data_IF_352439188617
#
_entry.id   IF_352439188617
#
_cell.length_a   1.000
_cell.length_b   1.000
_cell.length_c   1.000
_cell.angle_alpha   90.00
_cell.angle_beta   90.00
_cell.angle_gamma   90.00
#
_symmetry.space_group_name_H-M   'P 1'
#
loop_
_entity.id
_entity.type
_entity.pdbx_description
1 polymer ?
#
# COMPACT_ATOMS: atom_id res chain seq x y z
N UNK A 1 -25.86 -2.85 16.47
CA UNK A 1 -24.54 -3.47 16.93
C UNK A 1 -23.76 -3.29 15.77
N UNK A 2 -22.99 -2.55 15.31
CA UNK A 2 -22.35 -2.39 13.98
C UNK A 2 -21.35 -4.11 14.33
N UNK A 3 -21.36 -4.69 13.37
CA UNK A 3 -20.20 -6.01 13.58
C UNK A 3 -19.23 -5.58 12.70
N UNK A 4 -18.38 -5.56 12.84
CA UNK A 4 -16.80 -5.15 11.88
C UNK A 4 -16.39 -7.09 11.73
N UNK A 5 -16.80 -7.38 10.47
CA UNK A 5 -16.22 -8.85 9.87
C UNK A 5 -14.46 -8.29 9.17
N UNK A 6 -13.78 -9.43 9.44
CA UNK A 6 -12.33 -9.65 8.38
C UNK A 6 -12.52 -11.09 7.95
N UNK A 7 -11.81 -10.50 6.77
CA UNK A 7 -11.23 -11.59 5.86
C UNK A 7 -9.69 -11.55 5.61
N UNK A 8 -9.21 -12.75 5.29
CA UNK A 8 -8.16 -12.89 5.02
C UNK A 8 -7.27 -12.20 3.36
N UNK A 9 -8.14 -12.10 2.70
CA UNK A 9 -7.62 -11.60 1.27
C UNK A 9 -9.20 -10.62 0.80
N UNK A 10 -8.79 -9.44 0.17
CA UNK A 10 -10.18 -8.50 -0.57
C UNK A 10 -11.03 -9.17 -1.51
N UNK A 11 -10.99 -9.84 -1.48
CA UNK A 11 -11.92 -11.47 -2.44
C UNK A 11 -12.22 -11.83 -1.54
N UNK A 12 -12.39 -12.36 -0.05
CA UNK A 12 -13.11 -12.38 0.91
C UNK A 12 -13.85 -11.53 1.11
N UNK A 13 -13.28 -10.36 1.38
CA UNK A 13 -14.11 -8.68 1.73
C UNK A 13 -15.37 -8.84 0.75
N UNK A 14 -15.06 -8.99 -0.71
CA UNK A 14 -16.00 -8.77 -1.71
C UNK A 14 -17.07 -9.98 -1.88
N UNK A 15 -16.65 -11.22 -1.72
CA UNK A 15 -17.77 -12.40 -1.53
C UNK A 15 -18.46 -12.03 -0.31
N UNK A 16 -18.24 -11.61 0.87
CA UNK A 16 -19.05 -10.91 2.11
C UNK A 16 -20.37 -10.21 1.71
N UNK A 17 -19.76 -9.33 0.44
CA UNK A 17 -20.43 -8.31 0.15
C UNK A 17 -21.47 -8.90 -1.04
N UNK A 18 -21.30 -9.77 -1.39
CA UNK A 18 -21.88 -10.09 -2.81
C UNK A 18 -22.75 -11.30 -2.13
N UNK A 19 -22.53 -11.94 -0.84
CA UNK A 19 -23.16 -13.01 -0.74
C UNK A 19 -24.43 -12.14 0.38
N UNK A 20 -24.02 -10.84 0.93
CA UNK A 20 -25.06 -9.94 1.96
C UNK A 20 -24.68 -10.42 3.26
N UNK A 21 -23.24 -10.88 3.25
CA UNK A 21 -23.15 -11.56 4.83
C UNK A 21 -22.66 -10.18 5.42
N UNK A 22 -21.87 -9.05 4.57
CA UNK A 22 -21.79 -7.31 4.99
C UNK A 22 -22.03 -7.11 4.10
N UNK A 23 -22.88 -5.95 4.64
CA UNK A 23 -23.04 -4.60 3.85
C UNK A 23 -22.20 -3.68 3.15
N UNK A 24 -21.34 -3.16 3.98
CA UNK A 24 -20.18 -2.13 3.63
C UNK A 24 -19.00 -3.04 3.93
N UNK A 25 -18.02 -2.66 2.75
CA UNK A 25 -16.65 -2.97 2.93
C UNK A 25 -15.73 -1.54 2.77
N UNK A 26 -14.75 -1.25 4.05
CA UNK A 26 -14.18 -0.41 3.95
C UNK A 26 -12.95 -0.33 3.13
N UNK A 27 -12.58 1.31 2.58
CA UNK A 27 -11.19 0.66 1.39
C UNK A 27 -10.59 2.16 1.59
N UNK A 28 -9.35 2.04 0.33
CA UNK A 28 -9.43 3.79 -0.17
C UNK A 28 -10.28 3.67 -1.92
N UNK A 29 -10.51 4.86 -2.04
CA UNK A 29 -11.00 5.49 -3.79
C UNK A 29 -10.39 4.47 -4.45
N UNK A 30 -9.10 4.45 -4.43
CA UNK A 30 -7.98 4.08 -5.53
C UNK A 30 -8.40 2.05 -5.41
N UNK A 31 -8.37 1.08 -4.67
CA UNK A 31 -8.75 0.15 -4.68
C UNK A 31 -10.50 0.26 -4.83
N UNK A 32 -11.64 0.61 -4.24
CA UNK A 32 -12.91 1.50 -4.57
C UNK A 32 -13.42 1.05 -5.97
N UNK A 33 -12.56 2.27 -6.66
CA UNK A 33 -12.60 2.49 -8.35
C UNK A 33 -11.95 1.34 -9.10
N UNK A 34 -10.99 0.67 -8.84
CA UNK A 34 -10.96 -0.49 -9.64
C UNK A 34 -11.83 -1.68 -9.62
N UNK A 35 -12.11 -1.99 -8.41
CA UNK A 35 -13.16 -3.10 -8.34
C UNK A 35 -14.33 -2.46 -9.01
N UNK A 36 -14.91 -1.69 -8.84
CA UNK A 36 -16.68 -1.01 -9.53
C UNK A 36 -16.01 -1.26 -10.59
N UNK A 37 -15.12 -0.97 -11.28
CA UNK A 37 -14.95 -1.07 -12.61
C UNK A 37 -14.76 -2.58 -13.26
N UNK A 38 -14.61 -3.50 -12.79
CA UNK A 38 -14.68 -5.08 -12.48
C UNK A 38 -15.73 -5.85 -12.40
N UNK A 39 -16.43 -4.57 -11.12
CA UNK A 39 -18.08 -5.57 -10.70
C UNK A 39 -18.91 -4.68 -10.85
N UNK A 40 -19.70 -4.31 -12.00
CA UNK A 40 -20.87 -4.02 -12.34
C UNK A 40 -21.95 -3.58 -11.23
N UNK A 41 -22.16 -4.75 -10.63
CA UNK A 41 -22.94 -4.75 -9.98
C UNK A 41 -22.62 -4.20 -7.72
N UNK A 42 -21.59 -3.59 -8.28
CA UNK A 42 -21.21 -2.62 -6.90
C UNK A 42 -21.05 -1.25 -7.32
N UNK A 43 -20.62 -0.54 -6.10
CA UNK A 43 -20.78 0.64 -6.14
C UNK A 43 -19.63 1.21 -5.20
N UNK A 44 -19.39 2.32 -5.17
CA UNK A 44 -18.30 3.22 -4.25
C UNK A 44 -19.15 4.13 -3.66
N UNK A 45 -18.56 4.48 -2.32
CA UNK A 45 -19.04 5.65 -1.79
C UNK A 45 -17.60 6.20 -0.80
N UNK A 46 -16.96 7.06 -1.81
CA UNK A 46 -16.31 8.33 -1.20
C UNK A 46 -16.28 9.39 -0.30
N UNK A 47 -15.58 8.66 1.07
CA UNK A 47 -15.78 9.84 2.15
C UNK A 47 -14.64 11.17 1.55
N UNK A 48 -15.01 12.24 2.21
CA UNK A 48 -14.44 13.68 2.39
C UNK A 48 -13.51 13.37 3.31
N UNK A 49 -12.76 12.44 3.37
CA UNK A 49 -11.23 12.63 4.29
C UNK A 49 -10.12 12.36 3.84
N UNK A 50 -8.94 13.18 3.64
CA UNK A 50 -7.63 12.70 2.93
C UNK A 50 -6.95 11.91 4.05
N UNK A 51 -6.40 10.83 3.25
CA UNK A 51 -5.47 9.72 3.88
C UNK A 51 -4.46 9.56 3.09
N UNK A 52 -3.24 8.53 3.20
CA UNK A 52 -2.56 8.72 2.66
C UNK A 52 -1.27 7.28 3.35
N UNK A 53 -0.47 6.76 1.82
CA UNK A 53 -0.43 5.74 2.45
C UNK A 53 1.80 6.10 2.84
N UNK A 54 1.77 4.90 3.45
CA UNK A 54 3.32 5.13 4.15
C UNK A 54 4.29 3.97 3.97
N UNK A 55 5.37 4.23 3.82
CA UNK A 55 6.11 2.49 4.49
C UNK A 55 6.52 2.71 5.77
N UNK A 56 6.27 1.66 6.65
CA UNK A 56 6.81 1.18 7.89
C UNK A 56 8.48 0.66 8.44
N UNK A 57 9.12 1.21 9.15
CA UNK A 57 10.75 0.54 9.59
C UNK A 57 10.63 0.51 11.00
N UNK A 58 11.37 -0.83 11.33
CA UNK A 58 11.74 -0.52 12.76
C UNK A 58 12.32 0.73 13.38
N UNK A 59 12.37 0.88 14.21
CA UNK A 59 12.60 2.50 15.34
C UNK A 59 14.11 2.90 14.73
N UNK A 60 15.00 1.27 14.73
CA UNK A 60 16.39 1.50 14.48
C UNK A 60 16.86 1.97 12.97
N UNK A 61 16.09 1.92 12.26
CA UNK A 61 16.42 1.89 10.83
C UNK A 61 15.82 3.31 10.21
N UNK A 62 16.45 4.36 10.86
CA UNK A 62 16.36 5.98 10.80
C UNK A 62 16.90 6.49 9.35
N UNK A 63 18.15 6.06 9.17
CA UNK A 63 19.11 6.34 7.91
C UNK A 63 18.66 5.45 6.79
N UNK A 64 17.85 4.33 6.74
CA UNK A 64 17.12 3.74 5.40
C UNK A 64 15.50 4.25 5.12
N UNK A 65 15.12 4.75 6.80
CA UNK A 65 13.74 5.81 6.49
C UNK A 65 14.64 7.33 5.64
N UNK A 66 15.14 8.07 5.79
CA UNK A 66 15.70 9.55 5.65
C UNK A 66 16.00 9.23 4.09
N UNK A 67 16.75 8.15 3.88
CA UNK A 67 16.78 7.75 2.21
C UNK A 67 15.91 7.38 1.41
N UNK A 68 15.09 6.69 2.11
CA UNK A 68 13.52 6.56 1.60
C UNK A 68 12.91 7.74 1.30
N UNK A 69 12.51 8.75 2.22
CA UNK A 69 12.03 10.21 2.09
C UNK A 69 12.97 11.01 1.01
N UNK A 70 14.00 11.15 1.24
CA UNK A 70 15.27 11.59 0.07
C UNK A 70 14.40 11.01 -1.26
N UNK A 71 14.26 9.88 -1.44
CA UNK A 71 14.00 9.32 -2.68
C UNK A 71 12.15 9.50 -2.80
N UNK A 72 11.70 9.60 -1.76
CA UNK A 72 9.64 10.24 -2.16
C UNK A 72 10.15 11.79 -2.94
N UNK A 73 10.49 12.31 -2.38
CA UNK A 73 10.67 13.32 -2.52
C UNK A 73 11.03 13.58 -4.67
N UNK A 74 12.26 13.40 -4.56
CA UNK A 74 13.11 13.40 -5.66
C UNK A 74 12.38 12.48 -6.84
N UNK A 75 11.89 11.54 -6.51
CA UNK A 75 10.47 11.22 -7.39
C UNK A 75 9.60 12.05 -7.80
N UNK A 76 9.08 12.46 -6.55
CA UNK A 76 7.86 13.56 -7.00
C UNK A 76 8.32 14.70 -7.62
N UNK A 77 9.16 15.11 -7.50
CA UNK A 77 9.85 16.35 -8.07
C UNK A 77 10.18 16.56 -9.39
N UNK A 78 10.56 14.97 -9.90
CA UNK A 78 11.01 14.56 -11.51
C UNK A 78 9.48 14.80 -12.03
N UNK A 79 8.42 14.71 -11.71
CA UNK A 79 7.58 13.94 -12.63
C UNK A 79 7.52 12.70 -12.37
N UNK A 80 8.03 12.15 -12.25
CA UNK A 80 7.81 10.24 -12.04
C UNK A 80 7.07 9.49 -11.89
N UNK A 81 6.86 9.97 -10.25
CA UNK A 81 5.43 10.27 -9.59
C UNK A 81 4.08 9.58 -10.52
N UNK A 82 4.07 11.41 -11.45
CA UNK A 82 2.63 11.43 -11.59
C UNK A 82 2.66 10.19 -12.96
N UNK A 83 3.50 9.87 -13.80
CA UNK A 83 3.68 8.97 -15.01
C UNK A 83 3.50 7.88 -14.21
N UNK A 84 3.84 7.25 -13.01
CA UNK A 84 3.40 5.92 -12.97
C UNK A 84 1.94 6.27 -12.46
N UNK A 85 1.29 7.10 -11.23
CA UNK A 85 0.35 7.34 -10.99
C UNK A 85 -1.13 6.89 -12.14
N UNK A 86 -0.34 7.96 -13.19
CA UNK A 86 -1.43 8.04 -14.51
C UNK A 86 -1.11 6.45 -15.03
N UNK A 87 -0.05 5.44 -15.59
CA UNK A 87 0.00 4.54 -15.90
C UNK A 87 -0.89 3.27 -15.13
N UNK A 88 -0.63 3.41 -13.81
CA UNK A 88 -1.11 2.46 -12.63
C UNK A 88 -2.07 2.55 -12.07
N UNK A 89 -3.05 3.62 -12.25
CA UNK A 89 -3.90 3.84 -10.97
C UNK A 89 -4.76 4.38 -11.94
N UNK A 90 -4.73 5.63 -12.89
CA UNK A 90 -5.53 6.81 -13.00
C UNK A 90 -5.96 6.13 -14.37
N UNK A 91 -5.35 5.48 -15.78
CA UNK A 91 -5.79 5.32 -16.57
C UNK A 91 -5.56 3.89 -16.74
N UNK A 92 -5.20 3.39 -15.94
CA UNK A 92 -5.38 1.90 -16.12
C UNK A 92 -6.44 1.20 -16.60
N UNK A 93 -6.36 0.53 -17.91
CA UNK A 93 -8.12 -0.36 -18.20
C UNK A 93 -8.45 -1.84 -17.65
N UNK A 94 -9.88 -2.06 -17.76
CA UNK A 94 -10.00 -3.46 -16.86
C UNK A 94 -9.74 -4.35 -17.57
N UNK A 95 -8.50 -4.87 -17.09
CA UNK A 95 -8.37 -6.21 -17.98
C UNK A 95 -6.54 -6.33 -18.45
N UNK A 96 -6.30 -5.05 -18.46
CA UNK A 96 -5.15 -4.41 -18.75
C UNK A 96 -3.87 -4.18 -17.89
N UNK A 97 -3.77 -4.74 -16.47
CA UNK A 97 -3.13 -5.21 -15.36
C UNK A 97 -1.88 -5.19 -16.18
N UNK A 98 -0.47 -4.42 -16.03
CA UNK A 98 0.95 -4.66 -16.27
C UNK A 98 1.34 -5.82 -15.63
N UNK A 99 2.32 -6.56 -16.28
CA UNK A 99 2.87 -7.75 -15.36
C UNK A 99 4.35 -7.44 -15.04
N UNK A 100 4.56 -5.92 -14.87
CA UNK A 100 5.76 -5.39 -15.29
C UNK A 100 6.14 -5.30 -13.73
N UNK A 101 7.19 -6.41 -13.52
CA UNK A 101 8.01 -6.21 -11.71
C UNK A 101 9.27 -6.57 -11.78
N UNK A 102 10.62 -6.27 -12.58
CA UNK A 102 11.82 -6.66 -12.15
C UNK A 102 11.91 -5.18 -11.96
N UNK A 103 12.83 -5.01 -10.68
CA UNK A 103 13.48 -4.08 -10.03
C UNK A 103 15.01 -4.08 -10.54
N UNK A 104 15.78 -3.04 -11.22
CA UNK A 104 17.26 -4.12 -11.64
C UNK A 104 17.43 -3.64 -10.75
N UNK A 105 18.42 -4.61 -10.52
CA UNK A 105 19.81 -5.30 -9.41
C UNK A 105 20.99 -5.23 -9.51
N UNK A 106 21.78 -4.05 -8.75
CA UNK A 106 23.35 -4.17 -8.96
C UNK A 106 24.02 -5.46 -8.15
N UNK A 107 25.17 -5.86 -8.36
CA UNK A 107 25.49 -6.86 -7.47
C UNK A 107 26.57 -6.61 -6.31
N UNK A 108 27.03 -5.62 -6.88
CA UNK A 108 27.89 -4.62 -5.79
C UNK A 108 26.89 -3.94 -4.91
N UNK A 109 25.45 -4.05 -4.88
CA UNK A 109 24.77 -2.66 -3.98
C UNK A 109 24.19 -3.54 -2.92
N UNK A 110 24.21 -2.68 -1.90
CA UNK A 110 23.33 -3.52 -0.61
C UNK A 110 21.70 -3.56 -0.80
N UNK A 111 21.22 -4.71 -0.38
CA UNK A 111 19.47 -5.14 -0.82
C UNK A 111 18.96 -5.10 0.39
N UNK A 112 17.76 -4.23 0.17
CA UNK A 112 16.69 -3.74 1.05
C UNK A 112 15.62 -4.62 0.76
N UNK A 113 14.58 -5.64 1.80
CA UNK A 113 14.19 -6.55 1.56
C UNK A 113 12.96 -5.46 1.92
N UNK A 114 11.78 -5.82 1.08
CA UNK A 114 10.74 -4.72 1.26
C UNK A 114 9.40 -5.96 1.23
N UNK A 115 8.73 -5.58 2.11
CA UNK A 115 7.18 -6.70 2.65
C UNK A 115 6.41 -5.97 1.74
N UNK A 116 5.49 -6.64 0.39
CA UNK A 116 4.27 -6.62 0.09
C UNK A 116 3.47 -7.74 0.07
N UNK A 117 2.14 -7.29 -0.11
CA UNK A 117 1.15 -8.36 -0.13
C UNK A 117 0.70 -9.29 -0.80
N UNK A 118 0.54 -8.06 -2.02
CA UNK A 118 -0.31 -8.51 -3.47
C UNK A 118 -1.89 -8.58 -3.55
N UNK A 119 -2.58 -8.14 -2.74
CA UNK A 119 -3.61 -7.94 -2.41
C UNK A 119 -4.34 -7.04 -2.14
N UNK A 120 -3.99 -5.85 -2.55
CA UNK A 120 -4.35 -4.39 -2.81
C UNK A 120 -4.37 -3.51 -4.50
N UNK A 121 -4.87 -4.15 -5.52
CA UNK A 121 -5.16 -4.06 -6.80
C UNK A 121 -5.74 -2.73 -7.06
N UNK A 122 -5.32 -1.81 -7.68
CA UNK A 122 -3.79 -1.94 -8.52
C UNK A 122 -2.20 -1.60 -7.91
N UNK A 123 -3.14 -1.14 -6.68
CA UNK A 123 -1.02 -0.91 -6.32
C UNK A 123 -0.29 -1.88 -5.90
N UNK A 124 -0.92 -3.08 -5.41
CA UNK A 124 0.30 -4.12 -5.03
C UNK A 124 -1.12 -5.29 -5.59
N UNK A 125 -0.46 -6.28 -6.19
CA UNK A 125 -1.33 -7.55 -6.78
C UNK A 125 -0.24 -8.56 -7.40
N UNK A 126 -0.42 -9.78 -7.48
CA UNK A 126 0.03 -10.81 -7.94
C UNK A 126 -0.19 -10.98 -9.26
N UNK A 127 0.66 -10.74 -10.40
CA UNK A 127 0.27 -10.81 -11.93
C UNK A 127 0.08 -12.29 -12.12
N UNK A 128 -0.26 -12.08 -13.45
CA UNK A 128 -0.78 -13.33 -14.16
C UNK A 128 0.53 -14.33 -14.36
N UNK A 129 1.36 -13.82 -14.20
CA UNK A 129 2.83 -14.59 -14.51
C UNK A 129 3.68 -15.19 -13.04
N UNK A 130 2.58 -14.90 -11.88
CA UNK A 130 2.92 -15.17 -10.29
C UNK A 130 3.32 -14.38 -9.59
N UNK A 131 3.93 -13.43 -10.09
CA UNK A 131 4.78 -11.87 -9.75
C UNK A 131 4.24 -10.90 -8.87
N UNK A 132 4.92 -10.17 -8.00
CA UNK A 132 4.51 -9.68 -7.33
C UNK A 132 4.29 -7.61 -8.07
N UNK A 133 3.29 -7.11 -8.49
CA UNK A 133 2.97 -6.19 -9.59
C UNK A 133 1.79 -5.01 -8.65
N UNK A 134 2.21 -3.87 -9.85
CA UNK A 134 1.26 -2.79 -8.99
C UNK A 134 2.16 -1.63 -9.17
N UNK A 135 1.37 -0.24 -9.19
CA UNK A 135 1.90 1.01 -8.79
C UNK A 135 3.27 1.12 -7.76
N UNK A 136 2.59 0.27 -6.44
CA UNK A 136 3.89 -0.07 -5.53
C UNK A 136 5.14 -0.59 -5.49
N UNK A 137 5.02 -1.34 -6.35
CA UNK A 137 6.39 -2.09 -7.06
C UNK A 137 7.04 -1.00 -7.90
N UNK A 138 6.46 -0.80 -9.32
CA UNK A 138 6.76 0.39 -10.17
C UNK A 138 7.49 1.50 -9.28
N UNK A 139 7.06 1.72 -8.51
CA UNK A 139 7.34 3.09 -7.77
C UNK A 139 8.44 2.86 -6.42
N UNK A 140 9.03 1.17 -6.60
CA UNK A 140 9.87 0.95 -5.76
C UNK A 140 10.69 0.78 -6.55
N UNK A 141 10.75 0.54 -7.67
CA UNK A 141 11.87 0.47 -9.09
C UNK A 141 12.50 1.88 -9.01
N UNK A 142 11.58 3.10 -8.91
CA UNK A 142 12.57 4.19 -9.14
C UNK A 142 13.34 4.44 -7.30
N UNK A 143 12.43 3.90 -6.38
CA UNK A 143 13.58 4.35 -4.99
C UNK A 143 14.63 3.39 -5.06
N UNK A 144 14.48 2.49 -5.12
CA UNK A 144 15.79 1.80 -5.73
C UNK A 144 17.07 2.35 -6.47
N UNK A 145 16.84 3.02 -7.76
CA UNK A 145 17.81 4.09 -8.65
C UNK A 145 17.79 5.03 -7.85
N UNK A 146 16.80 5.42 -7.10
CA UNK A 146 17.49 6.90 -5.95
C UNK A 146 17.99 6.80 -4.73
N UNK A 147 18.22 5.68 -4.28
CA UNK A 147 19.14 5.41 -3.03
C UNK A 147 20.48 4.74 -3.81
N UNK A 148 20.47 4.40 -4.76
CA UNK A 148 21.29 3.20 -5.16
C UNK A 148 21.40 1.94 -4.06
N UNK A 149 20.55 1.08 -4.10
CA UNK A 149 20.22 0.02 -3.67
C UNK A 149 19.60 -0.78 -4.14
N UNK A 150 19.63 -2.33 -4.22
CA UNK A 150 19.01 -3.16 -4.89
C UNK A 150 17.81 -3.26 -3.40
N UNK A 151 16.66 -3.67 -4.19
CA UNK A 151 15.21 -3.35 -3.36
C UNK A 151 15.02 -5.25 -3.90
N UNK A 152 15.13 -6.27 -2.88
CA UNK A 152 14.18 -7.18 -3.00
C UNK A 152 12.60 -7.33 -2.60
N UNK A 153 11.59 -7.64 -3.67
CA UNK A 153 10.72 -7.69 -3.07
C UNK A 153 9.90 -9.27 -2.48
N UNK A 154 9.39 -9.15 -1.50
CA UNK A 154 9.27 -10.26 -0.22
C UNK A 154 7.89 -10.41 0.00
N UNK A 155 6.96 -11.33 -0.57
CA UNK A 155 5.39 -11.09 -0.43
C UNK A 155 5.48 -11.75 1.04
N UNK A 156 4.61 -11.16 1.72
CA UNK A 156 4.33 -11.37 3.17
C UNK A 156 2.73 -11.01 3.52
N UNK A 157 2.29 -12.29 4.26
CA UNK A 157 0.63 -12.66 4.96
C UNK A 157 0.68 -10.89 5.80
N UNK A 158 -0.56 -10.23 5.41
CA UNK A 158 -0.77 -8.80 6.07
C UNK A 158 -0.61 -8.64 7.07
N UNK A 159 -1.15 -9.99 7.88
CA UNK A 159 -1.11 -9.91 9.38
C UNK A 159 0.32 -10.63 9.52
N UNK A 160 1.33 -11.16 9.24
CA UNK A 160 2.31 -11.63 9.45
C UNK A 160 3.22 -10.22 9.58
N UNK A 161 3.13 -9.83 8.50
CA UNK A 161 4.35 -8.36 7.96
C UNK A 161 4.97 -7.57 9.18
N UNK A 162 4.89 -7.61 10.77
CA UNK A 162 5.27 -6.80 11.98
C UNK A 162 6.14 -7.87 12.30
N UNK A 163 6.33 -9.16 12.44
CA UNK A 163 6.65 -10.22 12.56
C UNK A 163 7.60 -10.59 11.72
N UNK A 164 7.79 -10.16 10.05
CA UNK A 164 8.47 -10.42 9.54
C UNK A 164 9.57 -9.19 9.63
N UNK A 165 9.06 -7.93 9.73
CA UNK A 165 10.34 -6.70 10.66
C UNK A 165 10.49 -6.98 11.48
N UNK A 166 10.38 -7.74 12.79
CA UNK A 166 11.09 -7.75 14.01
C UNK A 166 12.32 -8.98 13.30
N UNK A 167 11.81 -9.65 12.31
CA UNK A 167 12.31 -11.11 12.64
C UNK A 167 13.60 -10.76 11.42
N UNK A 168 13.97 -9.50 11.32
CA UNK A 168 14.44 -9.31 10.17
C UNK A 168 14.34 -9.65 8.67
N UNK A 169 13.19 -10.27 8.33
CA UNK A 169 12.65 -10.85 7.30
C UNK A 169 12.69 -9.59 6.11
N UNK A 170 11.94 -8.98 6.31
CA UNK A 170 12.07 -7.84 5.69
C UNK A 170 12.77 -6.18 5.96
N UNK A 171 12.95 -5.48 5.75
CA UNK A 171 13.90 -4.01 6.10
C UNK A 171 12.15 -2.97 6.41
N UNK A 172 11.76 -3.41 5.20
CA UNK A 172 10.39 -2.16 4.89
C UNK A 172 9.07 -2.75 4.63
N UNK A 173 8.44 -2.48 5.41
CA UNK A 173 6.75 -3.13 5.18
C UNK A 173 5.67 -1.79 4.55
N UNK A 174 5.51 -2.51 3.28
CA UNK A 174 4.63 -1.46 2.39
C UNK A 174 3.40 -2.53 2.27
N UNK A 175 2.12 -1.65 2.58
CA UNK A 175 2.04 -0.47 2.77
C UNK A 175 1.20 0.06 3.80
N UNK A 176 1.15 1.03 4.52
CA UNK A 176 0.25 1.71 5.68
C UNK A 176 -0.58 2.50 5.72
N UNK A 177 -2.33 2.66 5.45
CA UNK A 177 -2.78 3.84 5.60
C UNK A 177 -2.72 4.46 6.98
N UNK A 178 -2.54 6.09 6.76
CA UNK A 178 -2.47 6.95 7.56
C UNK A 178 -3.28 7.70 7.44
N UNK A 179 -3.67 9.08 8.81
CA UNK A 179 -4.12 10.18 8.03
C UNK A 179 -3.07 11.23 7.91
N UNK A 180 -3.26 12.04 6.55
CA UNK A 180 -2.40 12.33 5.56
C UNK A 180 -1.94 13.84 6.66
N UNK A 181 -2.41 14.33 7.52
CA UNK A 181 -1.51 15.24 8.28
C UNK A 181 -1.11 14.85 9.69
N UNK A 182 0.33 15.03 9.95
CA UNK A 182 0.79 14.70 11.43
C UNK A 182 -0.06 14.89 12.64
N UNK A 183 -1.02 15.84 12.39
CA UNK A 183 -2.19 15.88 13.53
C UNK A 183 -3.15 15.46 13.50
N UNK A 184 -3.77 15.28 12.28
CA UNK A 184 -4.90 14.33 12.34
C UNK A 184 -4.17 12.61 13.14
N UNK A 185 -2.81 12.47 12.42
CA UNK A 185 -2.11 11.43 13.02
C UNK A 185 -2.15 11.06 14.36
N UNK A 186 -1.90 12.52 14.88
CA UNK A 186 -1.72 12.59 16.43
C UNK A 186 -3.22 12.36 17.65
N UNK A 187 -4.20 12.73 16.71
CA UNK A 187 -5.39 12.51 16.89
C UNK A 187 -6.06 10.99 16.46
N UNK A 188 -5.58 10.88 15.58
CA UNK A 188 -6.05 8.93 15.45
C UNK A 188 -5.97 8.20 16.47
N UNK A 189 -4.02 8.76 16.75
CA UNK A 189 -3.05 7.50 17.73
C UNK A 189 -4.17 7.65 19.24
N UNK A 190 -4.33 9.21 19.81
CA UNK A 190 -4.85 9.42 21.14
C UNK A 190 -6.03 8.34 21.34
N UNK A 191 -7.25 8.79 20.14
CA UNK A 191 -8.49 7.88 20.06
C UNK A 191 -8.55 6.17 20.08
N UNK A 192 -7.05 5.52 19.41
CA UNK A 192 -6.53 4.10 19.12
C UNK A 192 -5.52 3.94 19.80
N UNK A 193 -5.60 2.72 21.33
CA UNK A 193 -4.25 2.50 21.70
C UNK A 193 -4.08 1.65 21.04
N UNK A 194 -4.41 0.64 20.42
CA UNK A 194 -3.58 -0.27 20.02
C UNK A 194 -2.21 0.32 18.89
N UNK A 195 -3.42 0.91 17.81
CA UNK A 195 -2.20 1.88 16.74
C UNK A 195 -1.47 2.64 17.67
N UNK A 196 -1.93 3.38 18.32
CA UNK A 196 -0.59 4.60 19.02
C UNK A 196 0.57 3.78 19.47
N UNK A 197 -0.02 2.33 20.41
CA UNK A 197 0.89 1.50 20.86
C UNK A 197 1.88 1.25 19.39
N UNK A 198 1.10 0.63 18.01
CA UNK A 198 1.83 0.11 17.06
C UNK A 198 2.86 1.50 16.09
N UNK A 199 2.47 2.47 16.63
CA UNK A 199 3.35 3.46 15.97
C UNK A 199 4.22 4.02 16.62
N UNK A 200 4.47 3.66 18.14
CA UNK A 200 5.81 3.59 19.36
C UNK A 200 6.82 2.47 19.09
N UNK A 201 6.47 1.80 18.03
CA UNK A 201 7.28 0.80 17.63
C UNK A 201 8.43 0.62 16.42
N UNK A 202 7.41 1.19 15.71
CA UNK A 202 7.82 1.41 14.05
C UNK A 202 7.92 3.12 13.88
N UNK A 203 9.05 3.78 12.72
CA UNK A 203 9.04 4.28 12.34
C UNK A 203 8.74 4.67 10.85
N UNK A 204 7.77 5.60 10.22
CA UNK A 204 7.30 5.60 8.68
C UNK A 204 8.03 6.80 8.11
N UNK A 205 7.85 6.66 6.60
CA UNK A 205 8.31 7.84 5.65
C UNK A 205 6.95 8.94 6.14
N UNK A 206 7.61 9.71 5.22
CA UNK A 206 6.74 10.53 4.60
C UNK A 206 5.69 9.56 3.51
N UNK A 207 4.55 10.42 3.40
CA UNK A 207 3.59 9.37 2.56
C UNK A 207 4.05 9.47 1.03
N UNK A 208 4.16 8.54 0.51
CA UNK A 208 4.27 8.31 -0.83
C UNK A 208 3.24 8.27 -1.92
N UNK A 209 2.10 8.12 -1.26
CA UNK A 209 0.34 7.85 -2.18
C UNK A 209 -0.41 8.95 -1.25
N UNK A 210 -1.18 9.62 -1.74
CA UNK A 210 -2.62 9.84 -1.31
C UNK A 210 -3.75 9.25 -1.98
N UNK A 211 -4.94 9.13 -0.58
CA UNK A 211 -6.23 8.73 -1.33
C UNK A 211 -7.56 9.29 -0.80
N UNK A 212 -8.36 8.62 -0.97
CA UNK A 212 -9.78 9.10 -0.15
C UNK A 212 -10.45 8.04 0.58
N UNK A 213 -10.80 7.50 1.86
CA UNK A 213 -11.70 6.68 2.15
C UNK A 213 -12.67 6.27 1.34
N UNK A 214 -13.11 5.06 0.90
CA UNK A 214 -14.70 5.11 0.59
C UNK A 214 -15.13 3.48 1.18
N UNK A 215 -16.06 3.43 1.24
CA UNK A 215 -17.43 2.09 1.36
C UNK A 215 -17.14 1.39 -0.48
N UNK A 216 -17.32 0.22 -0.57
CA UNK A 216 -17.49 -0.47 -1.44
C UNK A 216 -18.78 -1.46 -1.11
N UNK A 217 -20.10 -1.38 -1.54
CA UNK A 217 -21.40 -1.88 -1.59
C UNK A 217 -21.74 -2.83 -2.26
N UNK A 218 -23.02 -3.36 -2.37
CA UNK A 218 -24.49 -3.68 -3.66
C UNK A 218 -24.57 -2.37 -3.90
N UNK A 219 -25.33 -2.29 -5.23
CA UNK A 219 -26.16 -1.82 -6.08
C UNK A 219 -27.85 -1.80 -5.33
#
# INVERSE_FOLDING_TARGET
MEKVLYAESINGCLAMIKSGRADLMFTSDILANYIIQRNPELKSSVLDKNMCIVMGLRNSDVQLRDSLNSAITKIKESGKYDQLYKTWIKDLPAGQEPSLTTIEKNADSETVYVGVTGDMPPLDYISADGKPAGFSIAFLGEVSRAIGKNIEIVVVDSQARYAALEAKKIDVFFWMFMPETKAAHARFNAENEEEAAFTKKFITTEPYCAFKPAFILKK
#
